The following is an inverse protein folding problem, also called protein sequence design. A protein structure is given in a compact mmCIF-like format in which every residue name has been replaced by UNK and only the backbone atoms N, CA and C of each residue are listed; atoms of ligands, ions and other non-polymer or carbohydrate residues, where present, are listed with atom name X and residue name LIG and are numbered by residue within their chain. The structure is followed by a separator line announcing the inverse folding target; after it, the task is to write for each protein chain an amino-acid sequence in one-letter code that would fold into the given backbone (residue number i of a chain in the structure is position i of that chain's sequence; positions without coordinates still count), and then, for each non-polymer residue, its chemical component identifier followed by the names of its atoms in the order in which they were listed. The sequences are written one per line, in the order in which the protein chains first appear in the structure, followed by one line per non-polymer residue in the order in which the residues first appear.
data_IF_763709422969
#
_entry.id   IF_763709422969
#
_cell.length_a   1.000
_cell.length_b   1.000
_cell.length_c   1.000
_cell.angle_alpha   90.00
_cell.angle_beta   90.00
_cell.angle_gamma   90.00
#
_symmetry.space_group_name_H-M   'P 1'
#
loop_
_entity.id
_entity.type
_entity.pdbx_description
1 polymer ?
#
# COMPACT_ATOMS: atom_id res chain seq x y z
N UNK A 1 40.12 13.89 -5.72
CA UNK A 1 39.52 12.13 -6.27
C UNK A 1 38.45 12.63 -7.61
N UNK A 2 38.83 12.30 -8.84
CA UNK A 2 37.46 12.02 -9.91
C UNK A 2 36.15 12.28 -9.48
N UNK A 3 35.45 13.01 -9.59
CA UNK A 3 34.44 12.57 -9.37
C UNK A 3 33.15 11.56 -10.02
N UNK A 4 32.35 10.97 -9.87
CA UNK A 4 32.42 9.73 -10.67
C UNK A 4 30.55 10.02 -11.64
N UNK A 5 30.46 11.82 -11.29
CA UNK A 5 29.61 12.34 -12.09
C UNK A 5 29.63 12.58 -13.77
N UNK A 6 28.67 11.68 -14.28
CA UNK A 6 28.42 11.64 -15.51
C UNK A 6 26.99 11.91 -16.53
N UNK A 7 27.34 12.65 -17.97
CA UNK A 7 25.98 13.18 -18.16
C UNK A 7 25.62 12.37 -19.51
N UNK A 8 24.37 11.81 -19.68
CA UNK A 8 23.73 11.08 -20.79
C UNK A 8 22.95 11.57 -21.32
N UNK A 9 22.70 11.42 -22.85
CA UNK A 9 21.90 12.58 -23.89
C UNK A 9 20.79 11.37 -24.08
N UNK A 10 19.47 11.94 -23.50
CA UNK A 10 18.77 11.36 -23.63
C UNK A 10 17.13 12.16 -24.08
N UNK A 11 16.50 11.65 -25.00
CA UNK A 11 15.16 11.86 -25.42
C UNK A 11 13.81 12.21 -24.60
N UNK A 12 13.76 11.26 -23.57
CA UNK A 12 12.94 11.19 -22.62
C UNK A 12 13.62 10.25 -21.67
N UNK A 13 13.30 11.14 -20.57
CA UNK A 13 13.46 9.82 -19.02
C UNK A 13 11.72 9.70 -18.31
N UNK A 14 11.79 8.42 -18.32
CA UNK A 14 10.68 7.99 -17.57
C UNK A 14 11.00 7.10 -16.12
N UNK A 15 10.11 7.84 -14.88
CA UNK A 15 10.78 7.98 -13.50
C UNK A 15 9.85 6.49 -12.91
N UNK A 16 10.41 5.69 -12.91
CA UNK A 16 9.94 4.23 -12.63
C UNK A 16 10.36 3.49 -11.25
N UNK A 17 10.50 4.21 -10.46
CA UNK A 17 10.69 4.45 -8.48
C UNK A 17 9.27 3.38 -8.22
N UNK A 18 8.27 3.49 -8.46
CA UNK A 18 7.49 2.47 -7.93
C UNK A 18 5.96 3.59 -7.28
N UNK A 19 5.18 3.50 -6.52
CA UNK A 19 4.97 3.72 -5.75
C UNK A 19 4.85 4.25 -4.15
N UNK A 20 4.48 5.69 -3.68
CA UNK A 20 4.68 5.77 -2.25
C UNK A 20 2.67 5.81 -1.72
N UNK A 21 2.71 5.19 -0.70
CA UNK A 21 0.87 5.42 -0.41
C UNK A 21 0.69 6.73 0.17
N UNK A 22 -0.60 7.32 -0.04
CA UNK A 22 -0.91 8.90 -0.19
C UNK A 22 -2.55 8.81 0.68
N UNK A 23 -2.37 8.50 1.93
CA UNK A 23 -3.93 8.11 2.71
C UNK A 23 -4.42 9.05 2.75
N UNK A 24 -5.80 9.25 2.03
CA UNK A 24 -6.59 10.09 2.03
C UNK A 24 -7.04 10.69 3.29
N UNK A 25 -7.67 11.85 3.92
CA UNK A 25 -8.16 12.38 5.08
C UNK A 25 -9.26 11.36 5.44
N UNK A 26 -9.72 11.13 4.50
CA UNK A 26 -11.25 10.12 5.38
C UNK A 26 -11.24 8.86 5.79
N UNK A 27 -9.68 8.25 5.93
CA UNK A 27 -9.33 7.22 6.53
C UNK A 27 -9.37 7.77 8.05
N UNK A 28 -8.45 8.58 8.29
CA UNK A 28 -8.39 9.24 9.66
C UNK A 28 -9.95 9.37 10.48
N UNK A 29 -10.59 10.24 9.32
CA UNK A 29 -12.16 10.41 10.05
C UNK A 29 -13.44 9.44 10.49
N UNK A 30 -12.92 8.32 9.69
CA UNK A 30 -13.24 7.11 9.86
C UNK A 30 -12.55 5.87 10.65
N UNK A 31 -11.70 6.48 11.28
CA UNK A 31 -11.26 5.67 12.42
C UNK A 31 -10.35 4.84 11.98
N UNK A 32 -9.82 4.39 10.41
CA UNK A 32 -9.12 3.83 10.04
C UNK A 32 -7.65 3.64 10.12
N UNK A 33 -6.70 3.07 10.93
CA UNK A 33 -5.43 3.29 11.05
C UNK A 33 -4.52 2.77 10.35
N UNK A 34 -3.61 4.13 9.88
CA UNK A 34 -2.45 3.08 9.09
C UNK A 34 -0.60 3.65 9.85
N UNK A 35 -0.33 2.56 9.55
CA UNK A 35 1.09 2.86 10.07
C UNK A 35 2.19 3.47 10.29
N UNK A 36 3.53 3.09 10.34
CA UNK A 36 4.50 4.47 9.70
C UNK A 36 4.78 4.50 8.70
N UNK A 37 5.07 3.06 7.54
CA UNK A 37 4.83 3.74 5.93
C UNK A 37 3.38 3.95 5.34
N UNK A 38 2.41 4.65 6.04
CA UNK A 38 1.10 4.98 5.93
C UNK A 38 0.40 3.86 4.79
N UNK A 39 0.49 2.46 4.92
CA UNK A 39 -0.13 1.51 4.83
C UNK A 39 -1.78 1.47 5.77
N UNK A 40 -2.44 1.11 4.96
CA UNK A 40 -4.12 0.67 6.30
C UNK A 40 -3.36 -0.55 6.93
N UNK A 41 -3.66 -0.38 8.59
CA UNK A 41 -3.35 -1.26 9.49
C UNK A 41 -5.17 -2.17 9.23
N UNK A 42 -4.73 -3.60 8.70
CA UNK A 42 -5.87 -4.78 8.59
C UNK A 42 -5.06 -5.73 8.41
N UNK A 43 -5.41 -6.72 9.93
CA UNK A 43 -4.32 -8.03 10.21
C UNK A 43 -5.52 -9.26 8.80
N UNK A 44 -4.29 -9.29 8.30
CA UNK A 44 -4.81 -11.13 7.76
C UNK A 44 -5.45 -12.27 8.61
N UNK A 45 -5.28 -12.35 9.94
CA UNK A 45 -5.53 -13.45 10.66
C UNK A 45 -6.36 -12.38 12.13
N UNK A 46 -7.67 -12.88 12.35
CA UNK A 46 -8.30 -12.91 13.47
C UNK A 46 -10.03 -13.33 13.38
N UNK A 47 -10.83 -12.96 14.08
CA UNK A 47 -11.99 -13.13 14.20
C UNK A 47 -12.72 -12.92 12.52
N UNK A 48 -12.52 -11.97 12.43
CA UNK A 48 -12.20 -11.06 11.08
C UNK A 48 -11.59 -10.54 10.30
N UNK A 49 -11.14 -11.18 9.09
CA UNK A 49 -9.87 -11.38 8.60
C UNK A 49 -10.00 -10.12 7.67
N UNK A 50 -8.60 -9.48 6.99
CA UNK A 50 -8.64 -8.38 6.72
C UNK A 50 -9.31 -6.36 7.67
N UNK A 51 -10.19 -7.01 8.82
CA UNK A 51 -10.97 -6.25 9.32
C UNK A 51 -9.58 -4.57 10.00
N UNK A 52 -9.97 -3.63 9.34
CA UNK A 52 -9.31 -2.28 9.62
C UNK A 52 -9.34 -2.27 11.00
N UNK A 53 -8.94 -0.77 11.86
CA UNK A 53 -9.48 -0.57 13.17
C UNK A 53 -11.25 -0.20 13.10
N UNK A 54 -11.68 0.44 11.82
CA UNK A 54 -13.00 0.48 11.96
C UNK A 54 -13.58 -0.45 11.70
N UNK A 55 -14.27 -1.57 12.60
CA UNK A 55 -15.40 -2.82 12.48
C UNK A 55 -16.42 -2.94 11.19
N UNK A 56 -16.26 -1.94 10.63
CA UNK A 56 -17.29 -2.04 9.00
C UNK A 56 -16.70 -1.72 8.04
N UNK A 57 -15.11 -1.80 8.27
CA UNK A 57 -14.58 -1.15 6.68
C UNK A 57 -12.83 -2.49 6.75
N UNK A 58 -13.16 -3.01 5.63
CA UNK A 58 -12.46 -4.16 5.27
C UNK A 58 -11.22 -3.88 4.05
N UNK A 59 -9.83 -4.60 4.48
CA UNK A 59 -8.41 -3.92 3.60
C UNK A 59 -7.36 -4.62 3.37
N UNK A 60 -7.06 -4.71 1.78
CA UNK A 60 -6.32 -5.95 1.40
C UNK A 60 -5.78 -5.14 0.33
N UNK A 61 -4.48 -6.41 -0.26
CA UNK A 61 -4.12 -5.42 -1.79
C UNK A 61 -2.69 -5.09 -1.52
N UNK A 62 -2.34 -3.85 -2.29
CA UNK A 62 -1.45 -2.94 -2.03
C UNK A 62 -1.94 -1.76 -1.10
N UNK A 63 -2.72 -1.51 -0.54
CA UNK A 63 -3.05 -0.66 0.53
C UNK A 63 -2.50 -0.95 1.40
N UNK A 64 -2.31 -2.36 1.83
CA UNK A 64 -2.17 -2.73 3.14
C UNK A 64 -0.81 -3.57 3.17
N UNK A 65 -0.19 -3.59 2.05
CA UNK A 65 1.44 -4.73 1.94
C UNK A 65 2.26 -3.82 1.27
N UNK A 66 2.07 -2.83 0.68
CA UNK A 66 2.49 -2.01 -0.47
C UNK A 66 2.72 -2.61 -1.58
N UNK A 67 3.01 -2.28 -2.98
CA UNK A 67 3.25 -3.11 -4.41
C UNK A 67 3.81 -4.34 -4.25
N UNK A 68 2.87 -5.11 -4.38
CA UNK A 68 2.46 -6.69 -4.24
C UNK A 68 1.94 -7.50 -5.80
N UNK A 69 2.12 -8.90 -5.86
CA UNK A 69 1.31 -9.25 -7.14
C UNK A 69 0.25 -9.30 -7.11
N UNK A 70 -0.86 -9.29 -8.05
CA UNK A 70 -2.01 -9.34 -8.58
C UNK A 70 -2.58 -10.90 -7.62
N UNK A 71 -2.00 -11.51 -7.43
CA UNK A 71 -2.88 -12.78 -7.29
C UNK A 71 -2.77 -12.98 -5.65
N UNK A 72 -1.93 -11.93 -5.06
CA UNK A 72 -2.09 -11.83 -3.31
C UNK A 72 -2.99 -10.52 -2.95
N UNK A 73 -3.34 -9.84 -4.13
CA UNK A 73 -4.38 -9.04 -4.01
C UNK A 73 -5.75 -9.69 -3.65
N UNK A 74 -5.90 -10.30 -5.21
CA UNK A 74 -6.91 -11.15 -5.14
C UNK A 74 -7.04 -12.09 -4.04
N UNK A 75 -6.03 -12.79 -3.25
CA UNK A 75 -6.09 -13.72 -2.19
C UNK A 75 -6.73 -12.88 -1.65
N UNK A 76 -6.41 -12.18 -0.93
CA UNK A 76 -6.74 -10.97 0.41
C UNK A 76 -8.19 -10.50 0.35
N UNK A 77 -8.39 -9.82 -0.80
CA UNK A 77 -9.84 -9.55 -1.52
C UNK A 77 -10.60 -10.91 -0.95
N UNK A 78 -10.71 -11.87 -1.58
CA UNK A 78 -11.27 -12.99 -0.54
C UNK A 78 -11.35 -13.47 0.26
N UNK A 79 -10.41 -13.27 1.02
CA UNK A 79 -10.39 -13.26 2.49
C UNK A 79 -11.07 -12.29 3.38
N UNK A 80 -11.50 -10.89 2.63
CA UNK A 80 -11.88 -10.02 3.49
C UNK A 80 -13.41 -10.27 3.28
N UNK A 81 -14.17 -11.22 2.35
CA UNK A 81 -15.50 -11.35 1.95
C UNK A 81 -16.00 -12.79 2.54
N UNK A 82 -14.94 -13.43 3.45
CA UNK A 82 -15.48 -14.77 4.43
C UNK A 82 -15.86 -14.18 5.79
#
# INVERSE_FOLDING_TARGET
MVGTEAVQDADCVIMAFGFRPSPPDWLAENNIAVNDRKLIEARATGEFSCQTTNPKVFAGGDAVRGSDLVVTAIAEGRLAAE
#
